data_IF_704110785716
#
_entry.id   IF_704110785716
#
_cell.length_a   1.000
_cell.length_b   1.000
_cell.length_c   1.000
_cell.angle_alpha   90.00
_cell.angle_beta   90.00
_cell.angle_gamma   90.00
#
_symmetry.space_group_name_H-M   'P 1'
#
loop_
_entity.id
_entity.type
_entity.pdbx_description
1 polymer ?
#
# COMPACT_ATOMS: atom_id res chain seq x y z
N UNK A 1 18.38 15.07 -7.75
CA UNK A 1 17.70 13.76 -7.54
C UNK A 1 18.79 12.53 -7.46
N UNK A 2 18.84 11.57 -7.29
CA UNK A 2 19.56 10.12 -6.94
C UNK A 2 20.91 10.05 -8.24
N UNK A 3 20.48 11.07 -9.24
CA UNK A 3 21.13 10.46 -10.45
C UNK A 3 22.40 11.48 -9.98
N UNK A 4 22.46 13.06 -9.75
CA UNK A 4 23.18 13.83 -9.50
C UNK A 4 23.62 13.63 -8.28
N UNK A 5 22.89 13.19 -7.46
CA UNK A 5 23.82 12.63 -5.53
C UNK A 5 24.83 11.35 -5.99
N UNK A 6 24.93 10.54 -6.83
CA UNK A 6 25.64 9.50 -7.22
C UNK A 6 26.44 9.98 -7.82
N UNK A 7 26.74 10.63 -9.08
CA UNK A 7 27.64 11.49 -9.61
C UNK A 7 28.48 12.27 -8.75
N UNK A 8 28.22 13.12 -8.14
CA UNK A 8 28.42 13.79 -6.90
C UNK A 8 29.40 13.20 -5.53
N UNK A 9 29.33 12.08 -6.10
CA UNK A 9 29.63 10.38 -5.28
C UNK A 9 28.93 10.52 -3.61
N UNK A 10 27.48 11.00 -3.23
CA UNK A 10 27.36 10.86 -2.11
C UNK A 10 26.67 9.47 -1.91
N UNK A 11 26.70 8.80 -0.94
CA UNK A 11 25.89 7.68 -0.49
C UNK A 11 25.43 7.79 1.12
N UNK A 12 24.42 7.40 1.14
CA UNK A 12 23.60 7.26 2.12
C UNK A 12 24.18 6.22 3.23
N UNK A 13 25.44 5.64 3.23
CA UNK A 13 26.36 4.81 3.76
C UNK A 13 27.55 5.27 4.36
N UNK A 14 27.68 6.95 3.88
CA UNK A 14 28.17 7.12 4.22
C UNK A 14 27.81 8.53 4.68
N UNK A 15 26.64 8.32 5.55
CA UNK A 15 26.34 9.53 6.58
C UNK A 15 25.22 10.79 5.32
N UNK A 16 25.61 10.70 4.66
CA UNK A 16 24.65 11.91 3.70
C UNK A 16 23.28 11.74 3.14
N UNK A 17 22.59 12.77 3.42
CA UNK A 17 21.30 13.05 3.47
C UNK A 17 20.52 12.32 2.16
N UNK A 18 19.21 11.66 2.47
CA UNK A 18 18.77 11.42 1.73
C UNK A 18 18.50 12.15 -0.19
N UNK A 19 18.00 11.33 -0.79
CA UNK A 19 17.43 11.94 -1.79
C UNK A 19 15.84 11.93 -2.38
N UNK A 20 15.36 13.00 -2.58
CA UNK A 20 14.01 12.70 -2.76
C UNK A 20 13.85 11.65 -4.48
N UNK A 21 12.88 11.33 -4.32
CA UNK A 21 12.42 10.78 -5.59
C UNK A 21 11.08 11.07 -6.35
N UNK A 22 10.06 12.12 -5.41
CA UNK A 22 9.19 12.67 -5.74
C UNK A 22 9.13 14.16 -4.88
N UNK A 23 8.05 14.71 -4.85
CA UNK A 23 7.57 15.96 -4.33
C UNK A 23 7.74 15.80 -2.57
N UNK A 24 6.63 14.52 -2.51
CA UNK A 24 6.27 13.67 -1.29
C UNK A 24 7.65 12.63 0.06
N UNK A 25 8.30 12.17 -1.24
CA UNK A 25 8.94 10.95 -0.93
C UNK A 25 10.41 10.85 -0.94
N UNK A 26 10.70 9.85 0.02
CA UNK A 26 12.94 10.21 -0.03
C UNK A 26 12.98 8.80 -0.24
N UNK A 27 14.28 8.41 -0.55
CA UNK A 27 14.80 7.29 -0.72
C UNK A 27 15.78 6.90 0.12
N UNK A 28 15.49 5.59 0.79
CA UNK A 28 16.54 5.03 1.56
C UNK A 28 16.58 3.74 1.60
N UNK A 29 17.73 3.34 2.00
CA UNK A 29 17.92 1.86 2.14
C UNK A 29 17.30 1.44 2.98
N UNK A 30 15.98 0.87 3.43
CA UNK A 30 15.05 0.10 3.69
C UNK A 30 14.92 -1.16 4.26
N UNK A 31 15.84 -1.88 3.93
CA UNK A 31 15.65 -3.06 3.70
C UNK A 31 14.94 -4.01 5.50
N UNK A 32 15.90 -3.17 6.19
CA UNK A 32 15.79 -3.44 7.72
C UNK A 32 14.89 -2.05 8.50
N UNK A 33 14.08 -1.94 7.75
CA UNK A 33 13.08 -0.60 7.98
C UNK A 33 12.05 -1.25 9.35
N UNK A 34 11.52 -2.20 9.34
CA UNK A 34 10.50 -2.66 9.99
C UNK A 34 11.08 -3.39 11.43
N UNK A 35 12.59 -3.65 10.67
CA UNK A 35 13.17 -4.43 12.28
C UNK A 35 13.53 -3.00 13.29
N UNK A 36 14.40 -2.04 12.82
CA UNK A 36 14.59 -0.66 13.55
C UNK A 36 13.48 -0.03 14.17
N UNK A 37 12.42 -0.35 13.48
CA UNK A 37 10.60 0.45 14.20
C UNK A 37 10.33 -0.65 15.36
N UNK A 38 11.00 -2.07 15.28
CA UNK A 38 10.48 -3.02 15.92
C UNK A 38 11.12 -2.82 17.43
N UNK A 39 12.29 -2.82 16.97
CA UNK A 39 13.51 -3.08 17.87
C UNK A 39 12.81 -1.58 18.58
N UNK A 40 13.08 -0.35 18.44
CA UNK A 40 12.34 0.97 19.35
C UNK A 40 11.39 0.56 19.87
N UNK A 41 10.53 0.10 19.56
CA UNK A 41 9.47 -0.43 19.87
C UNK A 41 9.21 -0.80 20.90
N UNK A 42 9.75 -2.52 20.58
CA UNK A 42 10.42 -3.55 21.85
C UNK A 42 10.94 -2.89 23.11
N UNK A 43 12.29 -1.71 23.02
CA UNK A 43 12.79 -1.18 23.89
C UNK A 43 12.20 -0.26 24.58
N UNK A 44 10.57 0.33 24.38
CA UNK A 44 9.92 1.10 24.77
C UNK A 44 8.81 0.53 25.72
N UNK A 45 8.55 -0.52 25.27
CA UNK A 45 7.44 -1.25 25.67
C UNK A 45 8.30 -2.39 26.84
N UNK A 46 9.53 -3.05 26.63
CA UNK A 46 9.76 -3.89 27.27
C UNK A 46 9.03 -5.47 26.76
N UNK A 47 9.78 -6.88 26.43
CA UNK A 47 9.67 -8.13 25.55
C UNK A 47 8.71 -8.68 26.35
N UNK A 48 8.16 -8.28 28.05
CA UNK A 48 7.35 -9.32 28.40
C UNK A 48 6.12 -8.34 28.31
N UNK A 49 5.80 -7.66 27.40
CA UNK A 49 4.86 -7.35 27.56
C UNK A 49 3.74 -7.30 25.87
N UNK A 50 5.10 -7.61 24.86
CA UNK A 50 4.24 -8.42 23.87
C UNK A 50 4.32 -9.92 23.80
N UNK A 51 2.83 -10.30 23.26
CA UNK A 51 2.39 -11.74 23.29
C UNK A 51 2.43 -12.21 21.76
N UNK A 52 3.41 -12.47 21.04
CA UNK A 52 3.33 -13.07 19.41
C UNK A 52 2.62 -14.29 19.50
N UNK A 53 2.59 -14.51 18.28
CA UNK A 53 1.85 -15.62 17.72
C UNK A 53 0.72 -15.93 18.10
N UNK A 54 -0.55 -15.35 18.86
CA UNK A 54 -1.55 -14.84 18.82
C UNK A 54 -2.79 -14.25 17.93
N UNK A 55 -3.39 -15.08 17.52
CA UNK A 55 -4.43 -14.14 16.38
C UNK A 55 -5.66 -14.11 16.92
N UNK A 56 -6.22 -12.34 17.70
CA UNK A 56 -7.51 -11.91 17.72
C UNK A 56 -8.37 -12.42 16.62
N UNK A 57 -9.61 -12.79 17.37
CA UNK A 57 -10.75 -13.05 16.63
C UNK A 57 -12.33 -12.23 16.77
N UNK A 58 -11.91 -11.48 18.14
CA UNK A 58 -13.47 -11.00 18.42
C UNK A 58 -12.83 -10.01 19.47
N UNK A 59 -13.54 -9.35 19.76
CA UNK A 59 -13.64 -7.72 20.69
C UNK A 59 -15.04 -8.26 21.54
N UNK A 60 -14.81 -7.44 23.00
CA UNK A 60 -16.06 -8.06 23.59
C UNK A 60 -16.32 -6.60 23.97
N UNK A 61 -17.36 -6.38 24.30
CA UNK A 61 -17.74 -4.98 25.07
C UNK A 61 -18.06 -5.38 26.54
N UNK A 62 -18.54 -4.27 27.17
CA UNK A 62 -18.84 -4.42 28.84
C UNK A 62 -20.05 -4.57 28.83
N UNK A 63 -20.38 -5.53 30.12
CA UNK A 63 -21.40 -6.13 30.50
C UNK A 63 -22.72 -4.94 30.91
N UNK A 64 -22.02 -4.16 31.34
CA UNK A 64 -22.79 -3.55 31.90
C UNK A 64 -23.23 -1.56 31.42
N UNK A 65 -22.30 -1.26 30.69
CA UNK A 65 -21.98 0.08 30.30
C UNK A 65 -22.43 -0.59 28.31
N UNK A 66 -23.17 0.32 27.42
CA UNK A 66 -23.48 -0.07 26.43
C UNK A 66 -22.77 0.39 25.82
N UNK A 67 -21.82 0.25 24.71
CA UNK A 67 -20.97 0.93 23.30
C UNK A 67 -19.81 1.09 24.52
N UNK A 68 -19.20 0.52 24.70
CA UNK A 68 -18.09 0.60 26.14
C UNK A 68 -17.10 -0.94 25.39
N UNK A 69 -16.07 -0.49 25.33
CA UNK A 69 -15.14 -1.95 24.97
C UNK A 69 -14.33 -2.35 26.36
N UNK A 70 -14.42 -4.21 26.27
CA UNK A 70 -14.26 -4.29 27.95
C UNK A 70 -12.96 -5.19 27.59
N UNK A 71 -12.40 -5.55 26.38
CA UNK A 71 -11.35 -7.07 25.95
C UNK A 71 -11.69 -7.44 24.26
N UNK A 72 -10.43 -8.24 24.16
CA UNK A 72 -10.96 -9.19 23.02
C UNK A 72 -10.48 -10.71 23.63
N UNK A 73 -10.84 -11.35 22.13
CA UNK A 73 -10.24 -12.96 22.11
C UNK A 73 -9.77 -13.20 20.98
N UNK A 74 -8.67 -14.34 21.73
CA UNK A 74 -7.98 -14.82 20.69
C UNK A 74 -7.05 -16.44 21.00
N UNK A 75 -6.28 -16.65 19.96
CA UNK A 75 -5.79 -17.77 20.00
C UNK A 75 -4.44 -18.03 19.62
N UNK A 76 -3.42 -19.06 20.13
CA UNK A 76 -2.30 -19.11 20.15
C UNK A 76 -2.69 -20.06 18.48
N UNK A 77 -1.46 -19.80 17.98
CA UNK A 77 -1.31 -20.61 16.63
C UNK A 77 -0.07 -21.21 16.95
N UNK A 78 0.30 -21.70 18.18
CA UNK A 78 1.49 -22.31 18.46
C UNK A 78 0.96 -23.58 19.48
N UNK A 79 0.14 -23.34 20.12
CA UNK A 79 0.03 -24.08 21.46
C UNK A 79 -2.12 -24.08 21.15
N UNK A 80 -2.63 -24.99 21.73
CA UNK A 80 -3.91 -25.12 22.12
C UNK A 80 -4.45 -24.05 23.28
N UNK A 81 -3.96 -22.66 22.99
CA UNK A 81 -4.74 -22.12 24.08
C UNK A 81 -5.49 -20.63 23.84
N UNK A 82 -6.66 -20.61 24.70
CA UNK A 82 -6.89 -19.37 24.51
C UNK A 82 -6.74 -18.09 25.19
N UNK A 83 -6.89 -16.86 24.78
CA UNK A 83 -5.90 -15.43 25.34
C UNK A 83 -7.65 -14.86 25.51
N UNK A 84 -7.86 -14.55 26.45
CA UNK A 84 -9.23 -13.62 26.64
C UNK A 84 -8.29 -12.60 27.79
N UNK A 85 -8.53 -10.96 27.00
CA UNK A 85 -7.55 -9.79 27.70
C UNK A 85 -9.08 -8.94 27.72
N UNK A 86 -8.71 -8.86 28.94
CA UNK A 86 -9.59 -7.43 29.36
C UNK A 86 -9.22 -6.14 29.40
N UNK A 87 -9.17 -5.12 28.89
CA UNK A 87 -8.91 -3.79 28.80
C UNK A 87 -9.71 -2.82 29.00
N UNK A 88 -9.05 -1.23 29.62
CA UNK A 88 -9.70 -0.04 29.74
C UNK A 88 -10.09 0.70 28.20
N UNK A 89 -8.70 0.48 27.16
CA UNK A 89 -8.83 1.17 25.90
C UNK A 89 -7.98 -0.17 25.52
N UNK A 90 -8.52 -0.02 23.77
CA UNK A 90 -8.41 -0.77 22.75
C UNK A 90 -7.75 -0.46 21.48
N UNK A 91 -6.53 -0.67 21.25
CA UNK A 91 -6.10 -0.35 19.69
C UNK A 91 -5.98 -1.38 18.82
N UNK A 92 -7.14 -1.01 17.54
CA UNK A 92 -6.79 -2.09 16.51
C UNK A 92 -6.25 -1.76 15.23
N UNK A 93 -5.06 -2.39 15.48
CA UNK A 93 -3.95 -1.73 14.14
C UNK A 93 -3.79 -3.20 13.21
N UNK A 94 -4.61 -3.66 12.71
CA UNK A 94 -4.08 -5.47 12.28
C UNK A 94 -4.37 -5.14 10.45
N UNK A 95 -4.18 -3.52 9.89
CA UNK A 95 -4.20 -3.47 8.74
C UNK A 95 -4.96 -3.53 8.00
N UNK A 96 -5.16 -3.82 6.91
CA UNK A 96 -6.25 -3.56 5.97
C UNK A 96 -6.91 -5.09 5.18
N UNK A 97 -7.37 -4.75 4.38
CA UNK A 97 -7.72 -6.53 3.86
C UNK A 97 -7.40 -6.38 1.97
N UNK A 98 -6.47 -7.77 1.79
CA UNK A 98 -6.71 -8.39 0.62
C UNK A 98 -7.30 -9.67 0.15
N UNK A 99 -6.81 -10.07 -0.90
CA UNK A 99 -7.67 -11.61 -1.41
C UNK A 99 -9.02 -11.74 -1.22
N UNK A 100 -9.97 -10.26 -1.05
CA UNK A 100 -11.45 -10.30 -1.06
C UNK A 100 -12.18 -10.22 -2.29
N UNK A 101 -11.20 -10.02 -3.35
CA UNK A 101 -10.95 -10.36 -4.81
C UNK A 101 -9.80 -11.32 -5.50
N UNK A 102 -10.68 -11.81 -6.37
CA UNK A 102 -10.07 -12.96 -7.13
C UNK A 102 -8.32 -12.37 -7.80
N UNK A 103 -7.58 -12.58 -7.48
CA UNK A 103 -6.33 -12.03 -8.17
C UNK A 103 -5.98 -12.35 -9.41
N UNK A 104 -4.65 -11.70 -10.44
CA UNK A 104 -4.63 -12.04 -11.64
C UNK A 104 -3.78 -13.51 -12.00
N UNK A 105 -3.46 -14.27 -11.21
CA UNK A 105 -2.94 -15.32 -11.29
C UNK A 105 -3.75 -15.90 -10.10
N UNK A 106 -4.17 -17.15 -10.06
CA UNK A 106 -4.86 -18.00 -9.52
C UNK A 106 -4.22 -19.80 -8.99
N UNK A 107 -2.89 -20.02 -9.25
CA UNK A 107 -2.06 -20.99 -8.69
C UNK A 107 -1.23 -19.92 -7.46
N UNK A 108 -0.10 -20.59 -7.51
CA UNK A 108 1.47 -20.24 -6.79
C UNK A 108 1.20 -18.67 -6.23
N UNK A 109 1.22 -18.08 -7.70
CA UNK A 109 0.86 -16.57 -7.76
C UNK A 109 -0.16 -15.86 -6.77
N UNK A 110 -0.92 -16.64 -6.59
CA UNK A 110 -2.29 -16.37 -5.41
C UNK A 110 -1.79 -15.42 -4.07
N UNK A 111 -0.34 -15.77 -3.66
CA UNK A 111 0.27 -15.51 -2.94
C UNK A 111 0.83 -14.33 -3.05
N UNK A 112 1.10 -13.29 -4.25
CA UNK A 112 1.52 -12.46 -4.85
C UNK A 112 0.76 -10.80 -4.94
N UNK A 113 -0.01 -10.85 -3.95
CA UNK A 113 -0.75 -9.57 -4.08
C UNK A 113 0.26 -8.37 -3.76
N UNK A 114 0.11 -7.43 -4.82
CA UNK A 114 0.29 -6.03 -4.54
C UNK A 114 0.42 -5.78 -2.52
N UNK A 115 -0.55 -5.81 -2.13
CA UNK A 115 -0.62 -5.59 -0.62
C UNK A 115 -0.48 -6.93 -0.06
N UNK A 116 0.03 -6.69 1.39
CA UNK A 116 0.62 -7.93 2.30
C UNK A 116 -0.44 -9.09 2.31
N UNK A 117 -0.19 -10.37 2.09
CA UNK A 117 -1.26 -11.25 1.81
C UNK A 117 -1.36 -11.54 2.93
N UNK A 118 -0.94 -11.72 3.87
CA UNK A 118 -1.57 -11.75 5.28
C UNK A 118 -2.48 -10.94 5.85
N UNK A 119 -3.23 -9.56 5.59
CA UNK A 119 -4.21 -8.91 5.86
C UNK A 119 -5.35 -9.20 5.44
N UNK A 120 -5.95 -10.39 6.34
CA UNK A 120 -7.48 -10.63 6.51
C UNK A 120 -8.54 -9.69 6.36
N UNK A 121 -8.07 -8.08 6.69
CA UNK A 121 -9.73 -7.02 7.26
C UNK A 121 -10.24 -7.30 8.37
N UNK A 122 -8.88 -8.11 9.44
CA UNK A 122 -9.66 -8.20 10.89
C UNK A 122 -9.88 -7.07 11.97
N UNK A 123 -9.04 -6.13 11.36
CA UNK A 123 -9.49 -4.32 11.65
C UNK A 123 -10.56 -4.16 11.42
N UNK A 124 -11.25 -4.13 10.02
CA UNK A 124 -12.48 -4.01 9.88
C UNK A 124 -13.71 -4.94 10.32
N UNK A 125 -13.41 -6.08 10.23
CA UNK A 125 -14.48 -6.79 10.81
C UNK A 125 -14.95 -6.67 12.24
N UNK A 126 -14.00 -6.71 13.29
CA UNK A 126 -13.76 -6.91 14.64
C UNK A 126 -14.81 -5.71 15.57
N UNK A 127 -13.79 -4.70 14.36
CA UNK A 127 -14.41 -3.05 15.06
C UNK A 127 -15.86 -2.43 14.59
N UNK A 128 -16.26 -3.60 13.06
CA UNK A 128 -17.73 -3.31 13.08
C UNK A 128 -18.82 -4.10 13.60
N UNK A 129 -18.07 -5.77 13.97
CA UNK A 129 -18.96 -6.18 14.81
C UNK A 129 -19.66 -5.80 16.16
N UNK A 130 -18.31 -5.13 16.77
CA UNK A 130 -19.28 -4.40 17.98
C UNK A 130 -19.74 -3.04 17.83
N UNK A 131 -20.14 -2.22 16.60
CA UNK A 131 -20.85 -1.32 16.19
C UNK A 131 -19.82 -0.25 16.18
N UNK A 132 -19.04 0.06 16.12
CA UNK A 132 -17.71 0.69 15.36
C UNK A 132 -18.39 1.22 14.23
N UNK A 133 -18.32 2.98 14.04
CA UNK A 133 -19.11 3.45 13.20
C UNK A 133 -17.82 3.23 11.79
N UNK A 134 -17.90 2.73 10.44
CA UNK A 134 -17.28 2.69 9.59
C UNK A 134 -17.72 3.77 8.58
N UNK A 135 -16.84 4.13 7.99
CA UNK A 135 -16.47 5.14 6.72
C UNK A 135 -15.65 4.98 5.33
N UNK A 136 -16.06 5.47 4.47
CA UNK A 136 -15.51 5.36 2.91
C UNK A 136 -15.49 4.05 3.00
N UNK A 137 -16.08 2.53 3.11
CA UNK A 137 -15.80 1.31 2.92
C UNK A 137 -16.17 1.39 1.60
N UNK A 138 -16.41 1.48 0.18
CA UNK A 138 -16.78 1.55 -0.77
C UNK A 138 -15.57 1.62 -1.29
N UNK A 139 -14.73 2.87 -0.53
CA UNK A 139 -13.49 2.97 -1.56
C UNK A 139 -12.51 2.20 -1.42
N UNK A 140 -11.43 1.28 -2.86
CA UNK A 140 -10.90 0.57 -2.76
C UNK A 140 -9.66 1.24 -3.31
N UNK A 141 -8.64 0.24 -3.16
CA UNK A 141 -7.28 1.39 -3.85
C UNK A 141 -6.68 0.22 -4.92
N UNK A 142 -6.47 0.39 -6.06
CA UNK A 142 -5.87 -0.86 -7.46
C UNK A 142 -4.99 0.08 -7.66
N UNK A 143 -3.57 -0.85 -7.42
CA UNK A 143 -2.43 -0.40 -8.16
C UNK A 143 -1.88 -0.48 -9.27
N UNK A 144 -1.75 0.50 -9.91
CA UNK A 144 -1.10 -0.28 -11.53
C UNK A 144 0.27 -0.26 -11.06
N UNK A 145 0.80 -1.31 -11.50
CA UNK A 145 2.19 -2.10 -11.26
C UNK A 145 3.38 -2.60 -12.08
N UNK A 146 4.48 -3.03 -12.33
CA UNK A 146 4.65 -4.03 -13.04
C UNK A 146 3.97 -5.56 -12.95
N UNK A 147 3.94 -5.77 -14.30
CA UNK A 147 2.62 -6.94 -14.61
C UNK A 147 3.25 -8.28 -12.91
N UNK A 148 2.52 -8.95 -12.87
CA UNK A 148 2.58 -10.31 -12.35
C UNK A 148 3.38 -10.01 -10.21
N UNK A 149 4.79 -9.43 -10.95
CA UNK A 149 5.07 -9.17 -9.20
C UNK A 149 5.11 -7.94 -8.54
N UNK A 150 4.09 -7.02 -9.45
CA UNK A 150 3.82 -5.97 -8.29
C UNK A 150 4.64 -5.33 -7.84
N UNK A 151 5.98 -4.89 -8.51
CA UNK A 151 7.19 -4.46 -8.11
C UNK A 151 6.98 -2.56 -8.19
N UNK A 152 7.14 -2.01 -8.04
CA UNK A 152 6.67 -0.50 -7.71
C UNK A 152 7.36 0.24 -8.60
N UNK A 153 6.62 1.07 -9.23
CA UNK A 153 6.24 2.00 -10.53
C UNK A 153 7.10 3.29 -9.91
N UNK A 154 6.71 3.76 -8.58
CA UNK A 154 6.94 5.44 -8.04
C UNK A 154 8.38 5.49 -8.51
N UNK A 155 9.31 5.03 -8.21
CA UNK A 155 10.60 5.47 -8.86
C UNK A 155 10.80 5.10 -9.99
N UNK A 156 10.34 4.94 -11.17
CA UNK A 156 10.46 4.90 -12.07
C UNK A 156 9.92 5.74 -12.72
N UNK A 157 8.12 6.24 -12.71
CA UNK A 157 8.07 7.49 -13.03
C UNK A 157 9.14 8.71 -12.75
N UNK A 158 8.83 8.86 -11.23
CA UNK A 158 9.22 10.15 -10.31
C UNK A 158 10.66 10.28 -10.21
N UNK A 159 11.62 9.47 -10.30
CA UNK A 159 13.00 9.22 -10.43
C UNK A 159 13.75 9.33 -11.54
N UNK A 160 13.43 8.49 -12.32
CA UNK A 160 13.70 8.12 -13.77
C UNK A 160 12.82 8.52 -14.67
N UNK A 161 12.09 9.22 -14.55
CA UNK A 161 10.97 9.46 -15.41
C UNK A 161 10.66 9.03 -16.97
N UNK A 162 10.64 7.53 -16.14
CA UNK A 162 10.34 6.49 -17.63
C UNK A 162 8.59 6.72 -17.48
N UNK A 163 8.84 6.29 -18.93
CA UNK A 163 7.39 6.40 -19.80
C UNK A 163 6.52 5.15 -20.12
N UNK A 164 4.95 5.12 -19.82
CA UNK A 164 4.16 3.95 -19.58
C UNK A 164 3.51 4.50 -21.23
N UNK A 165 3.75 3.35 -21.82
CA UNK A 165 3.27 3.57 -23.22
C UNK A 165 2.21 2.02 -23.47
N UNK A 166 1.22 2.51 -24.53
CA UNK A 166 0.75 1.29 -25.23
C UNK A 166 1.24 0.56 -26.39
N UNK A 167 1.10 -0.80 -27.02
CA UNK A 167 1.71 -1.56 -27.98
C UNK A 167 1.68 -0.70 -28.83
N UNK A 168 1.27 0.57 -29.13
CA UNK A 168 2.23 1.86 -30.69
C UNK A 168 3.07 2.53 -30.15
N UNK A 169 3.40 2.61 -28.89
CA UNK A 169 4.61 3.31 -28.26
C UNK A 169 3.90 4.70 -27.74
N UNK A 170 2.37 4.76 -27.44
CA UNK A 170 1.89 5.88 -27.33
C UNK A 170 1.94 6.65 -25.90
N UNK A 171 2.20 7.81 -25.32
CA UNK A 171 1.94 7.95 -24.34
C UNK A 171 0.36 8.18 -24.03
N UNK A 172 -0.47 6.84 -23.34
CA UNK A 172 -2.03 6.82 -23.15
C UNK A 172 -2.25 8.51 -22.04
N UNK A 173 -1.29 8.55 -21.30
CA UNK A 173 -1.66 9.67 -20.38
C UNK A 173 -2.11 10.80 -21.36
N UNK A 174 -1.09 11.02 -22.01
CA UNK A 174 -1.23 12.40 -22.92
C UNK A 174 -2.45 11.76 -24.08
N UNK A 175 -2.61 10.65 -25.26
CA UNK A 175 -3.29 10.82 -25.75
C UNK A 175 -4.94 10.61 -25.32
N UNK A 176 -5.07 10.07 -23.99
CA UNK A 176 -6.51 10.17 -23.56
C UNK A 176 -6.90 11.42 -22.68
N UNK A 177 -6.08 12.42 -22.65
CA UNK A 177 -6.06 13.33 -21.55
C UNK A 177 -7.53 14.10 -22.12
N UNK A 178 -8.00 14.23 -22.89
CA UNK A 178 -9.72 14.57 -23.07
C UNK A 178 -10.75 14.06 -21.93
N UNK A 179 -10.17 12.72 -21.78
CA UNK A 179 -11.32 11.89 -20.70
C UNK A 179 -11.39 12.34 -19.40
N UNK A 180 -10.35 13.42 -19.20
CA UNK A 180 -9.79 14.24 -18.05
C UNK A 180 -10.67 15.13 -17.65
N UNK A 181 -11.23 16.33 -19.04
CA UNK A 181 -12.02 17.22 -19.21
C UNK A 181 -13.15 17.58 -18.40
N UNK A 182 -14.28 16.40 -17.95
CA UNK A 182 -15.88 16.73 -17.38
C UNK A 182 -14.65 16.65 -15.69
N UNK A 183 -13.86 16.34 -15.12
CA UNK A 183 -13.30 16.63 -13.71
C UNK A 183 -12.33 17.56 -13.83
N UNK A 184 -11.85 17.83 -14.89
CA UNK A 184 -10.73 19.33 -14.48
C UNK A 184 -11.82 20.67 -14.63
N UNK A 185 -13.06 20.50 -14.99
CA UNK A 185 -13.77 21.24 -15.12
C UNK A 185 -14.89 22.22 -14.01
N UNK A 186 -14.99 20.47 -13.31
CA UNK A 186 -15.46 20.46 -11.48
C UNK A 186 -14.16 20.79 -10.83
N UNK A 187 -13.07 20.89 -10.86
CA UNK A 187 -11.94 20.86 -9.91
C UNK A 187 -11.03 20.32 -9.32
N UNK A 188 -11.64 18.30 -9.63
CA UNK A 188 -10.99 17.10 -9.35
C UNK A 188 -9.69 16.73 -10.09
N UNK A 189 -8.81 17.73 -10.65
CA UNK A 189 -8.12 17.57 -11.46
C UNK A 189 -7.06 18.92 -12.13
N UNK A 190 -6.45 19.03 -11.92
CA UNK A 190 -5.58 20.49 -12.37
C UNK A 190 -4.20 20.18 -13.37
N UNK A 191 -3.88 20.31 -14.45
CA UNK A 191 -2.62 20.33 -15.02
C UNK A 191 -2.00 19.31 -15.08
N UNK A 192 -1.10 19.31 -14.39
CA UNK A 192 -0.06 17.73 -13.95
C UNK A 192 -0.54 17.08 -12.77
N UNK A 193 -1.32 17.86 -11.81
CA UNK A 193 -1.72 16.77 -10.92
C UNK A 193 -3.12 16.27 -11.45
N UNK A 194 -3.28 14.84 -11.04
CA UNK A 194 -3.96 14.18 -12.28
C UNK A 194 -4.15 12.85 -10.71
N UNK A 195 -5.41 12.98 -10.41
CA UNK A 195 -5.95 11.86 -9.05
C UNK A 195 -5.38 9.97 -9.63
N UNK A 196 -4.73 9.56 -9.01
CA UNK A 196 -4.55 7.85 -9.32
C UNK A 196 -5.36 7.02 -9.87
N UNK A 197 -6.89 6.97 -9.51
CA UNK A 197 -7.58 6.62 -10.22
C UNK A 197 -8.29 6.92 -11.57
N UNK A 198 -7.86 8.34 -11.96
CA UNK A 198 -8.24 9.24 -13.23
C UNK A 198 -6.95 8.54 -14.43
N UNK A 199 -5.67 8.78 -13.68
CA UNK A 199 -4.63 8.01 -14.33
C UNK A 199 -4.95 6.58 -14.71
N UNK A 200 -5.41 5.59 -13.61
CA UNK A 200 -5.90 4.39 -13.76
C UNK A 200 -7.00 4.08 -15.18
N UNK A 201 -8.08 5.35 -15.27
CA UNK A 201 -9.44 5.81 -16.00
C UNK A 201 -8.77 5.55 -16.82
N UNK A 202 -7.79 6.16 -17.93
CA UNK A 202 -7.30 6.19 -19.03
C UNK A 202 -6.80 5.32 -19.39
N UNK A 203 -5.42 4.51 -18.45
CA UNK A 203 -5.21 3.07 -18.90
C UNK A 203 -6.34 2.02 -18.91
N UNK A 204 -7.17 2.38 -17.76
CA UNK A 204 -8.64 1.10 -18.35
C UNK A 204 -8.96 1.56 -19.57
N UNK A 205 -9.19 2.58 -20.32
CA UNK A 205 -9.41 2.58 -21.89
C UNK A 205 -8.68 1.90 -22.94
N UNK A 206 -7.35 2.51 -22.69
CA UNK A 206 -6.48 1.12 -23.41
C UNK A 206 -6.88 -0.34 -23.21
N UNK A 207 -6.83 -0.78 -22.17
CA UNK A 207 -6.93 -2.56 -22.07
C UNK A 207 -8.42 -2.93 -22.76
N UNK A 208 -9.27 -2.11 -22.49
CA UNK A 208 -10.60 -2.62 -22.84
C UNK A 208 -10.83 -2.23 -24.31
N UNK A 209 -9.97 -1.36 -25.24
CA UNK A 209 -10.08 -1.02 -26.54
C UNK A 209 -8.81 -2.04 -26.82
N UNK A 210 -7.99 -3.46 -26.93
CA UNK A 210 -7.36 -4.07 -26.97
C UNK A 210 -5.94 -3.12 -27.17
N UNK A 211 -5.79 -2.74 -26.62
CA UNK A 211 -4.16 -1.39 -26.74
C UNK A 211 -3.28 -1.84 -25.94
N UNK A 212 -3.14 -2.70 -25.25
CA UNK A 212 -1.94 -3.67 -24.64
C UNK A 212 -1.18 -4.02 -25.54
N UNK A 213 0.16 -4.57 -24.87
CA UNK A 213 0.30 -4.49 -23.14
C UNK A 213 0.49 -3.02 -23.28
N UNK A 214 0.66 -2.21 -21.65
CA UNK A 214 1.04 -1.62 -21.38
C UNK A 214 2.09 -1.21 -20.47
N UNK A 215 3.08 -0.66 -21.22
CA UNK A 215 4.94 -1.48 -21.29
C UNK A 215 5.64 0.28 -20.76
N UNK A 216 6.21 -0.37 -19.57
CA UNK A 216 7.06 0.78 -19.16
C UNK A 216 8.09 0.90 -19.19
N UNK A 217 8.58 1.29 -20.11
CA UNK A 217 9.70 2.05 -21.30
C UNK A 217 11.05 2.05 -19.63
N UNK A 218 11.52 1.27 -19.21
CA UNK A 218 13.00 1.46 -18.08
C UNK A 218 14.21 1.25 -19.17
N UNK A 219 14.12 1.04 -20.08
CA UNK A 219 15.54 1.36 -20.93
C UNK A 219 15.89 2.22 -21.72
N UNK A 220 14.69 2.77 -22.41
CA UNK A 220 14.98 4.13 -22.60
C UNK A 220 15.57 5.06 -21.39
N UNK A 221 14.37 5.09 -20.21
CA UNK A 221 14.49 5.67 -18.77
C UNK A 221 16.16 5.78 -18.28
N UNK A 222 16.69 4.35 -18.25
CA UNK A 222 18.03 4.47 -17.85
C UNK A 222 19.03 4.59 -18.90
N UNK A 223 19.10 4.41 -19.97
CA UNK A 223 19.85 4.91 -21.25
C UNK A 223 19.70 6.89 -21.43
N UNK A 224 19.08 7.66 -20.31
CA UNK A 224 18.93 8.63 -20.58
C UNK A 224 19.25 9.31 -19.00
N UNK A 225 19.54 8.72 -17.86
CA UNK A 225 20.06 9.08 -16.78
C UNK A 225 21.79 8.68 -16.99
#
# INVERSE_FOLDING_TARGET
DGAQAKAAGLSLRNGNAPVRSGRWQIMINGESYKVIVAEAARKALGDERYIERVFIVKLLLDANTPNRIAGAVGFSTRENKVYVYTCNACLVACGGAVNVFRPRSTGEGMGRAWYPVWNAGSTYTMCAQVGAEMTMMENRFVPARFKDGCGPVGAWFLLFKAKATNYKGEDYCATNRAMLNPYEDRGYAKGHIIPTCLRNHMMLREMREGRGPIFMDTKTALLAT
#
